data_IF_627212540796
#
_entry.id   IF_627212540796
#
_cell.length_a   1.000
_cell.length_b   1.000
_cell.length_c   1.000
_cell.angle_alpha   90.00
_cell.angle_beta   90.00
_cell.angle_gamma   90.00
#
_symmetry.space_group_name_H-M   'P 1'
#
loop_
_entity.id
_entity.type
_entity.pdbx_description
1 polymer ?
#
# COMPACT_ATOMS: atom_id res chain seq x y z
N UNK A 1 -53.53 56.65 11.81
CA UNK A 1 -52.58 55.58 11.94
C UNK A 1 -51.81 55.19 12.45
N UNK A 2 -50.87 56.44 12.30
CA UNK A 2 -49.94 56.56 13.16
C UNK A 2 -49.13 56.39 14.36
N UNK A 3 -50.21 56.98 15.20
CA UNK A 3 -50.84 56.71 16.93
C UNK A 3 -50.87 55.68 17.48
N UNK A 4 -51.81 54.62 16.46
CA UNK A 4 -51.95 53.48 16.96
C UNK A 4 -50.66 52.33 16.29
N UNK A 5 -49.95 52.86 15.52
CA UNK A 5 -48.36 51.83 15.38
C UNK A 5 -47.68 52.39 16.39
N UNK A 6 -47.24 53.43 16.41
CA UNK A 6 -46.30 53.87 17.64
C UNK A 6 -47.27 53.77 19.60
N UNK A 7 -48.31 53.32 19.68
CA UNK A 7 -48.78 52.62 20.73
C UNK A 7 -48.01 50.89 21.00
N UNK A 8 -48.74 50.55 19.61
CA UNK A 8 -48.22 48.77 19.42
C UNK A 8 -46.97 48.69 19.84
N UNK A 9 -46.09 49.82 19.20
CA UNK A 9 -44.60 49.56 19.01
C UNK A 9 -44.19 50.13 20.39
N UNK A 10 -44.38 51.07 21.12
CA UNK A 10 -44.11 51.10 23.05
C UNK A 10 -44.78 49.94 23.87
N UNK A 11 -45.66 49.61 23.06
CA UNK A 11 -46.21 47.90 24.09
C UNK A 11 -45.60 47.22 24.21
N UNK A 12 -45.00 46.63 22.88
CA UNK A 12 -44.16 45.46 22.93
C UNK A 12 -42.68 45.77 22.65
N UNK A 13 -42.18 46.70 23.05
CA UNK A 13 -41.17 47.33 23.86
C UNK A 13 -41.19 46.79 25.15
N UNK A 14 -42.05 47.40 25.28
CA UNK A 14 -42.46 47.13 27.00
C UNK A 14 -42.79 45.91 27.34
N UNK A 15 -43.75 45.08 26.82
CA UNK A 15 -43.46 43.80 26.93
C UNK A 15 -41.97 43.38 27.13
N UNK A 16 -40.96 43.57 26.00
CA UNK A 16 -39.88 42.84 25.82
C UNK A 16 -39.18 43.30 26.88
N UNK A 17 -38.80 44.68 27.17
CA UNK A 17 -38.66 45.41 28.31
C UNK A 17 -38.77 44.63 29.78
N UNK A 18 -39.77 44.33 29.96
CA UNK A 18 -40.69 43.35 31.33
C UNK A 18 -40.23 42.37 31.12
N UNK A 19 -40.05 41.51 29.88
CA UNK A 19 -39.64 40.51 29.61
C UNK A 19 -37.64 40.40 30.48
N UNK A 20 -36.83 40.55 29.61
CA UNK A 20 -35.84 41.37 29.96
C UNK A 20 -35.64 41.51 31.70
N UNK A 21 -36.77 42.29 32.51
CA UNK A 21 -36.70 42.70 34.06
C UNK A 21 -36.84 41.44 34.87
N UNK A 22 -37.51 40.60 34.40
CA UNK A 22 -37.95 39.46 35.01
C UNK A 22 -36.76 38.11 34.53
N UNK A 23 -35.67 38.11 33.96
CA UNK A 23 -35.24 37.51 34.06
C UNK A 23 -34.44 37.52 35.05
N UNK A 24 -34.13 36.49 35.80
CA UNK A 24 -32.73 36.28 36.76
C UNK A 24 -31.92 35.61 36.28
N UNK A 25 -30.78 36.26 36.22
CA UNK A 25 -29.31 35.51 35.72
C UNK A 25 -29.66 34.43 36.85
N UNK A 26 -29.02 33.08 36.09
CA UNK A 26 -29.05 31.93 36.88
C UNK A 26 -27.78 32.12 37.72
N UNK A 27 -27.80 31.71 39.10
CA UNK A 27 -27.82 32.41 41.03
C UNK A 27 -26.13 32.59 41.06
N UNK A 28 -25.69 33.41 40.77
CA UNK A 28 -24.11 33.63 40.36
C UNK A 28 -23.90 35.27 40.87
N UNK A 29 -24.07 36.67 40.05
CA UNK A 29 -24.00 37.28 39.32
C UNK A 29 -24.72 38.64 40.39
N UNK A 30 -23.88 40.15 40.63
CA UNK A 30 -24.40 40.62 41.38
C UNK A 30 -25.43 41.70 40.48
N UNK A 31 -26.04 41.30 39.46
CA UNK A 31 -27.02 41.56 38.48
C UNK A 31 -28.49 41.97 38.88
N UNK A 32 -29.09 41.42 39.89
CA UNK A 32 -30.23 40.69 40.27
C UNK A 32 -30.60 41.75 41.22
N UNK A 33 -29.74 42.86 41.52
CA UNK A 33 -30.11 43.58 42.69
C UNK A 33 -30.15 44.91 41.80
N UNK A 34 -30.36 45.39 40.41
CA UNK A 34 -30.60 46.60 40.03
C UNK A 34 -31.84 46.47 39.05
N UNK A 35 -32.49 46.06 38.93
CA UNK A 35 -33.53 45.80 37.99
C UNK A 35 -34.74 45.84 39.04
N UNK A 36 -34.54 45.49 40.11
CA UNK A 36 -35.84 45.43 41.45
C UNK A 36 -37.02 46.69 41.29
N UNK A 37 -36.03 47.72 41.46
CA UNK A 37 -36.94 49.25 41.71
C UNK A 37 -37.93 49.60 40.97
N UNK A 38 -38.23 48.83 39.13
CA UNK A 38 -39.14 49.31 38.32
C UNK A 38 -40.29 48.92 37.94
N UNK A 39 -40.55 47.38 39.16
CA UNK A 39 -41.98 46.83 39.39
C UNK A 39 -42.49 48.02 39.54
N UNK A 40 -42.20 49.24 40.54
CA UNK A 40 -42.92 50.42 41.22
C UNK A 40 -43.04 51.46 40.49
N UNK A 41 -42.14 51.56 39.46
CA UNK A 41 -42.46 52.96 38.35
C UNK A 41 -43.83 52.44 37.28
N UNK A 42 -43.48 50.96 37.04
CA UNK A 42 -45.01 51.28 36.16
C UNK A 42 -46.41 50.79 36.95
N UNK A 43 -46.36 50.43 38.00
CA UNK A 43 -47.10 50.43 38.98
C UNK A 43 -47.90 51.98 39.07
N UNK A 44 -46.79 53.01 39.05
CA UNK A 44 -47.36 54.53 39.36
C UNK A 44 -48.35 54.83 38.22
N UNK A 45 -48.22 54.60 36.85
CA UNK A 45 -48.76 54.65 35.62
C UNK A 45 -50.43 54.73 35.84
N UNK A 46 -50.89 54.27 36.76
CA UNK A 46 -52.47 53.92 37.10
C UNK A 46 -53.05 54.55 36.32
N UNK A 47 -53.15 53.89 34.66
CA UNK A 47 -54.93 53.71 34.06
C UNK A 47 -55.38 52.85 35.26
N UNK A 48 -56.33 52.88 36.05
CA UNK A 48 -57.52 52.49 36.79
C UNK A 48 -58.54 51.83 35.63
N UNK A 49 -58.32 51.41 35.17
CA UNK A 49 -59.58 50.94 34.03
C UNK A 49 -60.37 49.75 35.25
N UNK A 50 -61.38 50.65 35.47
CA UNK A 50 -62.24 49.98 36.51
C UNK A 50 -63.70 49.09 35.48
N UNK A 51 -63.01 47.88 35.06
CA UNK A 51 -63.76 47.09 34.23
C UNK A 51 -63.40 45.48 34.44
N UNK A 52 -64.38 45.25 35.37
CA UNK A 52 -64.81 43.43 35.06
C UNK A 52 -64.09 42.70 35.49
N UNK A 53 -63.78 42.09 36.70
CA UNK A 53 -63.65 41.24 37.44
C UNK A 53 -63.87 40.23 36.42
N UNK A 54 -63.06 39.36 35.53
CA UNK A 54 -63.49 37.90 35.28
C UNK A 54 -62.40 37.18 35.68
N UNK A 55 -62.90 35.99 36.38
CA UNK A 55 -61.73 35.42 37.29
C UNK A 55 -61.60 33.98 36.34
N UNK A 56 -60.42 34.20 35.39
CA UNK A 56 -59.44 33.20 34.52
C UNK A 56 -58.33 32.57 34.90
N UNK A 57 -58.32 31.55 35.29
CA UNK A 57 -56.86 30.67 35.74
C UNK A 57 -55.95 31.32 35.46
N UNK A 58 -54.97 31.01 36.57
CA UNK A 58 -53.86 31.46 36.71
C UNK A 58 -52.95 29.93 36.23
N UNK A 59 -52.76 29.91 35.35
CA UNK A 59 -51.75 29.09 34.46
C UNK A 59 -50.23 30.20 34.24
N UNK A 60 -49.56 29.70 35.45
CA UNK A 60 -48.13 30.16 35.98
C UNK A 60 -47.15 29.59 34.89
N UNK A 61 -47.01 30.02 33.71
CA UNK A 61 -45.72 29.30 32.40
C UNK A 61 -45.21 30.48 32.53
N UNK A 62 -44.14 30.46 33.30
CA UNK A 62 -42.72 31.41 33.00
C UNK A 62 -41.44 30.28 33.21
N UNK A 63 -41.51 29.53 32.43
CA UNK A 63 -40.16 28.72 32.11
C UNK A 63 -38.87 30.16 31.67
N UNK A 64 -38.36 30.35 32.78
CA UNK A 64 -36.97 31.40 32.38
C UNK A 64 -36.47 30.92 31.78
N UNK A 65 -36.07 31.54 30.39
CA UNK A 65 -35.16 30.81 29.19
C UNK A 65 -33.67 31.23 29.63
N UNK A 66 -33.06 30.66 30.18
CA UNK A 66 -31.65 31.07 30.50
C UNK A 66 -30.81 31.84 29.78
N UNK A 67 -31.23 32.88 29.54
CA UNK A 67 -30.35 33.22 28.52
C UNK A 67 -28.65 34.05 28.59
N UNK A 68 -27.97 33.42 28.00
CA UNK A 68 -26.28 33.51 28.04
C UNK A 68 -26.48 35.19 28.29
N UNK A 69 -24.84 35.90 28.97
CA UNK A 69 -24.91 37.32 29.39
C UNK A 69 -24.61 37.96 27.81
N UNK A 70 -24.15 37.15 26.63
CA UNK A 70 -23.79 37.40 25.08
C UNK A 70 -25.58 37.94 24.71
N UNK A 71 -26.37 36.47 24.59
CA UNK A 71 -27.78 36.89 24.11
C UNK A 71 -28.55 38.04 24.82
N UNK A 72 -28.39 38.49 26.31
CA UNK A 72 -28.59 39.33 27.13
C UNK A 72 -28.46 40.62 26.65
N UNK A 73 -26.71 40.75 25.88
CA UNK A 73 -26.53 41.88 26.16
C UNK A 73 -26.76 42.20 24.54
N UNK A 74 -26.84 41.50 23.55
CA UNK A 74 -27.78 41.35 22.63
C UNK A 74 -28.72 42.21 22.03
N UNK A 75 -30.07 41.40 23.29
CA UNK A 75 -31.12 41.75 23.39
C UNK A 75 -31.44 43.02 23.81
N UNK A 76 -30.21 43.30 25.04
CA UNK A 76 -30.37 45.19 25.21
C UNK A 76 -30.23 46.07 24.32
N UNK A 77 -29.03 45.73 23.22
CA UNK A 77 -28.64 46.06 22.22
C UNK A 77 -29.61 46.83 21.00
N UNK A 78 -30.52 45.79 20.69
CA UNK A 78 -31.75 45.57 20.02
C UNK A 78 -32.74 46.40 20.33
N UNK A 79 -33.01 46.67 21.89
CA UNK A 79 -34.23 47.18 22.41
C UNK A 79 -33.74 49.03 22.71
N UNK A 80 -32.56 49.25 22.67
CA UNK A 80 -31.78 50.47 22.65
C UNK A 80 -32.22 51.25 21.36
N UNK A 81 -32.04 50.41 20.20
CA UNK A 81 -32.07 50.65 18.33
C UNK A 81 -33.60 51.24 18.44
N UNK A 82 -34.33 50.17 19.06
CA UNK A 82 -35.64 49.93 18.51
C UNK A 82 -36.25 51.38 19.83
N UNK A 83 -35.93 51.69 20.97
CA UNK A 83 -36.21 52.99 21.08
C UNK A 83 -35.91 54.69 20.85
N UNK A 84 -34.31 54.52 20.30
CA UNK A 84 -33.95 55.88 19.51
C UNK A 84 -34.54 55.53 18.28
N UNK A 85 -35.20 54.87 17.58
CA UNK A 85 -35.77 54.53 16.67
C UNK A 85 -37.26 55.62 16.41
N UNK A 86 -38.06 55.49 17.92
CA UNK A 86 -39.01 56.29 18.31
C UNK A 86 -39.10 57.85 18.58
N UNK A 87 -37.61 57.72 18.88
CA UNK A 87 -37.40 59.54 19.35
C UNK A 87 -38.72 60.29 18.25
N UNK A 88 -37.99 60.35 17.10
CA UNK A 88 -38.58 61.31 15.92
C UNK A 88 -39.92 61.02 16.53
N UNK A 89 -41.06 60.62 15.94
CA UNK A 89 -42.27 60.04 16.34
C UNK A 89 -42.76 60.22 17.87
N UNK A 90 -41.92 60.26 18.53
CA UNK A 90 -42.26 60.88 19.89
C UNK A 90 -42.11 62.85 20.56
N UNK A 91 -41.15 63.50 19.31
CA UNK A 91 -40.86 64.60 19.27
C UNK A 91 -42.15 64.73 18.20
N UNK A 92 -42.25 64.38 17.16
CA UNK A 92 -43.55 64.98 16.72
C UNK A 92 -44.89 65.15 17.62
N UNK A 93 -45.08 63.78 18.23
CA UNK A 93 -46.36 63.81 19.25
C UNK A 93 -46.53 65.04 20.15
N UNK A 94 -44.76 65.59 21.21
CA UNK A 94 -45.13 66.47 21.68
C UNK A 94 -45.44 67.56 21.13
N UNK A 95 -44.85 68.10 19.86
CA UNK A 95 -44.83 69.25 19.17
C UNK A 95 -46.53 69.45 18.54
N UNK A 96 -47.10 68.17 18.21
CA UNK A 96 -48.57 68.46 17.51
C UNK A 96 -49.38 68.45 19.33
N UNK A 97 -49.00 68.30 20.17
CA UNK A 97 -50.25 68.32 21.66
C UNK A 97 -49.24 69.91 21.81
N UNK A 98 -48.72 70.58 21.88
CA UNK A 98 -48.35 71.80 21.95
C UNK A 98 -49.31 73.17 20.39
N UNK A 99 -49.22 72.32 19.73
CA UNK A 99 -50.11 72.96 18.52
C UNK A 99 -51.43 72.98 19.04
N UNK A 100 -52.41 74.92 18.97
CA UNK A 100 -53.64 74.69 18.73
C UNK A 100 -54.28 74.49 17.37
N UNK A 101 -55.35 74.19 16.95
CA UNK A 101 -56.16 74.60 15.58
C UNK A 101 -56.14 76.43 15.51
N UNK A 102 -55.98 76.78 14.19
CA UNK A 102 -55.68 77.82 13.96
C UNK A 102 -57.18 78.34 13.89
N UNK A 103 -58.61 77.76 13.92
CA UNK A 103 -59.39 77.94 13.70
C UNK A 103 -60.57 78.19 14.81
N UNK A 104 -60.18 77.38 15.43
CA UNK A 104 -61.09 77.08 16.96
C UNK A 104 -60.24 77.36 17.95
N UNK A 105 -58.88 77.45 17.89
CA UNK A 105 -58.42 77.92 18.96
C UNK A 105 -58.12 76.82 20.00
N UNK A 106 -58.21 75.33 19.60
CA UNK A 106 -58.62 74.15 20.87
C UNK A 106 -57.57 73.56 20.53
N UNK A 107 -57.04 72.57 21.58
CA UNK A 107 -55.78 71.54 21.06
C UNK A 107 -56.42 71.08 20.02
N UNK A 108 -55.05 70.82 19.24
CA UNK A 108 -55.25 70.01 17.77
C UNK A 108 -55.66 68.72 17.85
N UNK A 109 -55.40 67.84 19.24
CA UNK A 109 -56.11 66.42 19.67
C UNK A 109 -57.24 66.89 20.31
N UNK A 110 -58.29 66.46 19.84
CA UNK A 110 -59.12 65.65 20.80
C UNK A 110 -58.78 64.98 22.11
N UNK A 111 -59.94 65.39 22.75
CA UNK A 111 -59.61 64.96 24.70
C UNK A 111 -58.96 63.48 25.18
N UNK A 112 -60.11 62.93 24.01
CA UNK A 112 -59.66 61.17 24.20
C UNK A 112 -58.36 60.83 23.65
N UNK A 113 -57.74 61.28 22.21
CA UNK A 113 -56.45 61.52 21.79
C UNK A 113 -55.46 61.98 22.22
N UNK A 114 -55.70 63.30 23.10
CA UNK A 114 -54.65 64.01 23.95
C UNK A 114 -54.37 62.94 25.46
N UNK A 115 -55.30 62.17 25.99
CA UNK A 115 -55.10 61.47 26.78
C UNK A 115 -54.38 60.18 26.65
N UNK A 116 -54.47 59.53 25.24
CA UNK A 116 -53.56 58.32 24.50
C UNK A 116 -52.33 58.93 24.19
N UNK A 117 -51.57 60.00 23.71
CA UNK A 117 -50.66 60.64 23.57
C UNK A 117 -49.91 61.24 24.82
N UNK A 118 -50.35 61.53 26.06
CA UNK A 118 -49.66 60.96 26.83
C UNK A 118 -49.67 60.26 27.83
N UNK A 119 -49.97 59.38 27.21
CA UNK A 119 -50.08 57.69 28.22
C UNK A 119 -49.19 56.95 27.06
N UNK A 120 -48.30 57.13 25.72
CA UNK A 120 -47.77 56.98 25.06
C UNK A 120 -46.43 57.37 25.73
N UNK A 121 -46.55 59.11 25.69
CA UNK A 121 -44.89 59.48 25.40
C UNK A 121 -44.42 59.65 27.18
N UNK A 122 -45.79 59.08 28.37
CA UNK A 122 -45.00 58.54 29.39
C UNK A 122 -44.30 56.87 29.26
N UNK A 123 -44.49 56.21 28.73
CA UNK A 123 -44.45 54.84 28.59
C UNK A 123 -43.34 54.87 27.87
N UNK A 124 -42.92 55.56 27.04
CA UNK A 124 -41.74 56.16 25.83
C UNK A 124 -40.60 56.68 27.45
N UNK A 125 -41.13 57.68 27.82
CA UNK A 125 -40.17 58.43 28.90
C UNK A 125 -39.42 57.64 29.64
N UNK A 126 -40.34 56.33 30.32
CA UNK A 126 -40.24 55.46 31.47
C UNK A 126 -39.26 54.07 30.96
N UNK A 127 -39.44 54.09 29.35
CA UNK A 127 -38.59 52.94 28.48
C UNK A 127 -37.06 53.85 28.40
N UNK A 128 -37.21 55.10 28.05
CA UNK A 128 -35.75 55.28 27.74
C UNK A 128 -35.37 55.84 28.88
N UNK A 129 -35.75 56.00 30.17
CA UNK A 129 -34.92 56.42 31.47
C UNK A 129 -34.36 55.11 32.39
N UNK A 130 -35.81 53.68 31.81
CA UNK A 130 -34.44 52.50 32.18
C UNK A 130 -33.31 52.18 31.16
N UNK A 131 -33.56 52.35 29.85
CA UNK A 131 -32.44 51.83 29.33
C UNK A 131 -31.78 52.90 29.61
N UNK A 132 -31.30 54.03 29.98
CA UNK A 132 -30.40 55.25 30.75
C UNK A 132 -29.91 54.46 31.90
N UNK A 133 -30.82 54.24 32.74
CA UNK A 133 -30.30 53.83 34.16
C UNK A 133 -29.55 52.24 34.07
N UNK A 134 -29.73 51.16 33.01
CA UNK A 134 -29.52 49.98 32.25
C UNK A 134 -27.64 50.36 31.95
N UNK A 135 -27.49 51.04 30.92
CA UNK A 135 -26.50 51.51 30.00
C UNK A 135 -25.13 52.57 31.24
N UNK A 136 -26.40 52.97 31.93
CA UNK A 136 -25.73 54.00 33.02
C UNK A 136 -25.32 55.07 32.69
N UNK A 137 -26.62 56.04 33.08
CA UNK A 137 -26.45 57.54 32.72
C UNK A 137 -25.21 58.71 32.09
N UNK A 138 -24.71 58.71 31.19
CA UNK A 138 -23.30 59.20 30.76
C UNK A 138 -23.57 60.92 31.67
N UNK A 139 -24.78 61.55 31.54
CA UNK A 139 -24.66 62.64 32.04
C UNK A 139 -24.33 63.30 33.15
N UNK A 140 -25.12 61.77 33.96
CA UNK A 140 -24.39 62.24 35.69
C UNK A 140 -22.96 61.40 35.91
N UNK A 141 -22.02 60.69 35.25
CA UNK A 141 -20.90 60.75 35.25
C UNK A 141 -19.85 61.64 35.39
N UNK A 142 -20.18 62.51 34.82
CA UNK A 142 -19.77 64.13 35.13
C UNK A 142 -19.38 64.25 36.64
N UNK A 143 -20.67 64.26 37.36
CA UNK A 143 -20.28 64.75 38.93
C UNK A 143 -19.71 64.05 39.97
N UNK A 144 -20.00 62.80 39.97
CA UNK A 144 -19.60 61.70 40.95
C UNK A 144 -19.38 60.17 40.92
N UNK A 145 -17.89 60.26 40.93
CA UNK A 145 -16.94 59.20 41.05
C UNK A 145 -17.05 58.21 41.58
N UNK A 146 -18.49 57.18 41.68
CA UNK A 146 -18.17 55.77 42.60
C UNK A 146 -19.08 55.38 41.99
N UNK A 147 -18.11 54.40 41.62
CA UNK A 147 -18.84 52.95 41.10
C UNK A 147 -20.03 52.70 40.46
N UNK A 148 -20.66 53.23 39.81
CA UNK A 148 -21.64 52.38 39.52
C UNK A 148 -21.35 51.96 37.88
N UNK A 149 -20.90 50.69 38.27
CA UNK A 149 -21.04 49.76 37.18
C UNK A 149 -22.14 50.10 36.63
N UNK A 150 -22.34 49.99 35.26
CA UNK A 150 -23.37 49.49 34.64
C UNK A 150 -23.39 48.39 34.06
N UNK A 151 -24.56 47.61 34.01
CA UNK A 151 -24.93 46.72 33.83
C UNK A 151 -24.34 45.90 32.32
N UNK A 152 -24.57 46.82 31.31
CA UNK A 152 -23.82 46.72 29.95
C UNK A 152 -22.76 46.31 30.31
N UNK A 153 -21.45 47.57 30.82
CA UNK A 153 -20.21 47.17 31.17
C UNK A 153 -20.01 45.91 32.20
N UNK A 154 -20.63 45.58 32.85
CA UNK A 154 -20.44 43.84 32.97
C UNK A 154 -20.64 42.58 32.39
N UNK A 155 -21.50 42.96 31.82
CA UNK A 155 -22.20 41.75 30.94
C UNK A 155 -21.36 41.40 29.81
N UNK A 156 -20.44 43.21 29.58
CA UNK A 156 -19.56 43.15 27.74
C UNK A 156 -18.28 42.37 28.59
N UNK A 157 -18.04 42.71 29.93
CA UNK A 157 -16.72 42.02 30.60
C UNK A 157 -16.55 40.52 30.84
N UNK A 158 -17.62 39.94 31.17
CA UNK A 158 -18.11 38.68 31.31
C UNK A 158 -17.90 37.72 29.98
N UNK A 159 -18.27 38.48 28.74
CA UNK A 159 -18.63 38.32 27.55
C UNK A 159 -17.02 37.80 27.13
N UNK A 160 -16.65 39.20 27.08
CA UNK A 160 -15.02 39.43 26.88
C UNK A 160 -14.01 38.44 27.58
N UNK A 161 -14.48 37.99 28.85
CA UNK A 161 -13.53 36.75 29.87
C UNK A 161 -13.72 35.58 29.32
N UNK A 162 -14.61 35.35 29.09
CA UNK A 162 -14.99 34.15 28.97
C UNK A 162 -14.74 33.59 27.45
N UNK A 163 -15.21 34.32 26.58
CA UNK A 163 -14.40 34.51 24.96
C UNK A 163 -12.77 34.09 25.34
N UNK A 164 -12.08 34.80 25.73
CA UNK A 164 -10.88 34.60 26.24
C UNK A 164 -10.06 33.55 26.99
N UNK A 165 -10.96 33.00 27.66
CA UNK A 165 -10.71 31.48 28.27
C UNK A 165 -10.96 30.93 27.21
N UNK A 166 -11.89 30.54 26.18
CA UNK A 166 -12.28 29.87 25.27
C UNK A 166 -11.15 29.63 23.97
N UNK A 167 -10.77 30.74 24.01
CA UNK A 167 -9.61 30.89 22.99
C UNK A 167 -8.19 30.28 23.54
N UNK A 168 -8.01 31.03 24.67
CA UNK A 168 -6.62 30.01 25.74
C UNK A 168 -6.54 28.46 25.47
N UNK A 169 -7.98 28.16 26.36
CA UNK A 169 -8.01 26.72 26.29
C UNK A 169 -7.86 26.15 24.69
N UNK A 170 -8.39 26.70 23.62
CA UNK A 170 -8.43 26.11 22.69
C UNK A 170 -6.88 25.81 22.05
N UNK A 171 -6.38 26.77 22.07
CA UNK A 171 -4.51 27.23 21.45
C UNK A 171 -3.56 26.44 22.35
N UNK A 172 -3.93 25.98 23.40
CA UNK A 172 -3.47 24.78 24.42
C UNK A 172 -3.87 23.38 24.08
N UNK A 173 -4.73 23.51 23.93
CA UNK A 173 -5.48 21.77 23.12
C UNK A 173 -4.42 21.79 21.59
N UNK A 174 -4.95 22.60 21.07
CA UNK A 174 -4.19 22.36 19.77
C UNK A 174 -1.96 22.22 19.73
N UNK A 175 -1.84 22.90 20.94
CA UNK A 175 -0.33 22.65 20.61
C UNK A 175 -0.14 21.36 21.56
N UNK A 176 -0.54 21.06 22.37
CA UNK A 176 -1.02 19.26 22.63
C UNK A 176 -1.20 18.55 22.09
N UNK A 177 -2.27 18.37 20.98
CA UNK A 177 -2.11 17.76 19.91
C UNK A 177 -1.66 17.55 19.00
N UNK A 178 -0.70 18.79 18.59
CA UNK A 178 0.56 19.32 17.81
C UNK A 178 2.06 18.18 18.19
N UNK A 179 2.04 18.45 19.71
CA UNK A 179 3.26 17.79 20.19
C UNK A 179 3.04 15.88 20.66
N UNK A 180 1.70 15.55 20.63
CA UNK A 180 1.44 14.05 20.21
C UNK A 180 1.88 13.46 18.81
N UNK A 181 1.40 14.39 18.11
CA UNK A 181 1.32 14.42 16.75
C UNK A 181 2.76 13.95 16.25
N UNK A 182 3.56 15.02 16.64
CA UNK A 182 5.07 14.58 16.28
C UNK A 182 5.63 13.76 17.07
N UNK A 183 5.60 13.56 18.20
CA UNK A 183 5.72 11.99 19.01
C UNK A 183 5.31 10.94 18.06
N UNK A 184 4.35 10.78 17.78
CA UNK A 184 3.23 9.20 17.09
C UNK A 184 4.67 9.28 15.75
N UNK A 185 4.29 10.26 15.15
CA UNK A 185 5.08 10.66 13.58
C UNK A 185 6.83 10.28 13.91
N UNK A 186 7.15 10.85 14.89
CA UNK A 186 8.56 10.16 15.40
C UNK A 186 8.99 9.17 15.51
N UNK A 187 8.30 7.94 16.43
CA UNK A 187 8.21 6.50 16.92
C UNK A 187 8.13 5.75 15.57
N UNK A 188 7.01 6.23 14.87
CA UNK A 188 6.94 5.56 13.56
C UNK A 188 8.00 5.47 13.07
N UNK A 189 8.49 6.59 12.25
CA UNK A 189 10.22 6.51 11.76
C UNK A 189 10.74 5.66 11.79
N UNK A 190 10.90 5.72 13.21
CA UNK A 190 11.81 4.64 13.99
C UNK A 190 11.95 3.23 14.18
N UNK A 191 10.41 2.61 13.84
CA UNK A 191 9.62 1.44 13.81
C UNK A 191 10.09 1.25 12.18
N UNK A 192 9.73 2.00 11.18
CA UNK A 192 9.88 1.88 9.64
C UNK A 192 11.41 1.48 9.32
N UNK A 193 12.16 2.31 10.32
CA UNK A 193 14.06 2.50 10.01
C UNK A 193 14.61 0.63 10.60
N UNK A 194 13.63 0.41 11.42
CA UNK A 194 14.42 -0.37 12.47
C UNK A 194 13.86 -1.99 11.62
N UNK A 195 12.44 -1.85 10.67
CA UNK A 195 11.97 -2.73 9.49
C UNK A 195 12.75 -2.80 8.67
N UNK A 196 13.36 -1.98 8.04
CA UNK A 196 13.98 -1.90 6.89
C UNK A 196 15.14 -2.19 7.04
N UNK A 197 16.38 -1.96 8.41
CA UNK A 197 17.14 -2.84 8.25
C UNK A 197 17.54 -4.08 8.58
N UNK A 198 16.26 -4.81 9.33
CA UNK A 198 15.94 -6.23 9.65
C UNK A 198 15.63 -6.88 8.45
N UNK A 199 15.04 -6.01 7.53
CA UNK A 199 14.54 -7.15 5.93
C UNK A 199 15.95 -6.77 5.05
N UNK A 200 16.92 -5.71 5.29
CA UNK A 200 18.28 -5.56 4.38
C UNK A 200 19.35 -6.78 5.17
N UNK A 201 19.19 -7.35 6.22
CA UNK A 201 19.83 -7.98 6.65
C UNK A 201 19.15 -9.50 6.51
N UNK A 202 17.97 -10.00 6.39
CA UNK A 202 17.45 -10.77 6.10
C UNK A 202 17.76 -11.16 4.87
N UNK A 203 17.30 -10.22 3.55
CA UNK A 203 17.95 -10.06 2.16
C UNK A 203 19.21 -10.93 1.74
N UNK A 204 20.21 -10.36 2.43
CA UNK A 204 21.74 -10.23 2.60
C UNK A 204 22.00 -12.00 3.12
N UNK A 205 21.50 -12.25 4.07
CA UNK A 205 21.30 -13.70 4.76
C UNK A 205 20.90 -14.83 3.53
N UNK A 206 19.56 -14.41 2.89
CA UNK A 206 18.86 -15.24 1.72
C UNK A 206 19.70 -15.24 0.40
N UNK A 207 20.74 -13.91 0.02
CA UNK A 207 21.50 -14.15 -0.92
C UNK A 207 22.99 -14.98 -0.53
N UNK A 208 23.41 -14.97 0.51
CA UNK A 208 24.77 -15.51 0.75
C UNK A 208 24.11 -17.28 1.02
N UNK A 209 23.16 -17.60 1.10
CA UNK A 209 22.97 -18.67 1.15
C UNK A 209 22.24 -19.28 -0.17
N UNK A 210 21.61 -18.74 -0.55
CA UNK A 210 21.74 -18.41 -2.44
C UNK A 210 22.88 -19.25 -3.17
N UNK A 211 24.03 -17.90 -3.04
CA UNK A 211 25.64 -18.09 -3.63
C UNK A 211 26.06 -19.44 -2.83
N UNK A 212 25.94 -20.20 -1.78
CA UNK A 212 26.65 -21.22 -1.01
C UNK A 212 26.01 -22.46 -2.22
N UNK A 213 24.61 -22.38 -2.24
CA UNK A 213 24.07 -23.47 -2.70
C UNK A 213 24.40 -23.55 -4.38
N UNK A 214 24.43 -22.74 -4.78
CA UNK A 214 24.88 -22.06 -6.23
C UNK A 214 26.48 -22.91 -6.50
N UNK A 215 27.17 -22.49 -5.75
CA UNK A 215 28.71 -22.85 -5.86
C UNK A 215 28.67 -24.33 -4.98
N UNK A 216 28.11 -25.06 -4.33
CA UNK A 216 28.00 -26.48 -4.01
C UNK A 216 27.35 -27.11 -5.21
N UNK A 217 25.81 -26.12 -5.94
CA UNK A 217 26.03 -27.18 -7.28
C UNK A 217 27.28 -27.18 -8.59
N UNK A 218 27.94 -25.96 -8.30
CA UNK A 218 28.66 -25.75 -9.37
C UNK A 218 29.95 -27.08 -9.35
N UNK A 219 30.16 -27.14 -8.25
CA UNK A 219 31.37 -27.87 -7.45
C UNK A 219 30.82 -29.82 -8.14
N UNK A 220 29.44 -29.68 -7.40
CA UNK A 220 29.30 -31.22 -7.63
C UNK A 220 28.99 -31.52 -9.69
N UNK A 221 28.72 -30.30 -10.11
CA UNK A 221 28.60 -30.36 -11.66
C UNK A 221 29.96 -30.91 -12.32
N UNK A 222 30.93 -30.02 -11.49
CA UNK A 222 32.45 -30.03 -12.23
C UNK A 222 32.90 -31.98 -12.40
N UNK A 223 32.55 -32.29 -10.46
CA UNK A 223 33.21 -33.48 -10.34
C UNK A 223 32.31 -34.26 -10.62
N UNK A 224 31.11 -34.32 -11.50
CA UNK A 224 30.89 -35.32 -12.39
C UNK A 224 31.11 -35.54 -13.94
N UNK A 225 31.70 -33.96 -14.50
CA UNK A 225 32.35 -34.13 -15.60
C UNK A 225 33.98 -34.71 -15.14
N UNK A 226 34.33 -34.51 -14.10
CA UNK A 226 35.83 -34.93 -14.29
C UNK A 226 35.68 -36.57 -13.81
N UNK A 227 35.23 -36.69 -12.94
CA UNK A 227 34.34 -38.27 -13.05
C UNK A 227 34.17 -39.29 -14.29
N UNK A 228 33.23 -38.88 -15.12
CA UNK A 228 33.23 -39.07 -16.36
C UNK A 228 34.26 -39.19 -17.45
N UNK A 229 35.11 -38.27 -17.55
CA UNK A 229 36.22 -38.14 -18.00
C UNK A 229 37.54 -39.04 -17.69
N UNK A 230 37.57 -39.31 -16.38
CA UNK A 230 38.15 -40.29 -15.72
C UNK A 230 37.77 -41.83 -16.13
N UNK A 231 36.26 -42.04 -15.79
CA UNK A 231 36.15 -43.77 -16.48
C UNK A 231 36.26 -43.63 -17.67
N UNK A 232 36.22 -42.55 -18.78
CA UNK A 232 36.18 -42.66 -20.56
C UNK A 232 37.38 -42.97 -20.42
N UNK A 233 38.62 -42.08 -19.89
CA UNK A 233 39.99 -42.35 -19.91
C UNK A 233 40.45 -43.74 -19.78
N UNK A 234 39.91 -44.60 -18.28
CA UNK A 234 40.22 -45.84 -18.18
C UNK A 234 39.32 -46.60 -18.58
N UNK A 235 38.53 -46.21 -19.44
CA UNK A 235 38.05 -47.32 -20.42
C UNK A 235 38.72 -47.67 -21.56
N UNK A 236 39.41 -46.35 -22.35
CA UNK A 236 40.11 -46.20 -23.27
C UNK A 236 41.58 -46.76 -22.99
N UNK A 237 42.04 -46.86 -22.12
CA UNK A 237 43.28 -47.19 -21.72
C UNK A 237 43.07 -49.07 -21.78
N UNK A 238 42.09 -49.46 -20.96
CA UNK A 238 41.89 -50.82 -20.73
C UNK A 238 41.65 -51.29 -22.21
N UNK A 239 41.01 -50.53 -23.16
CA UNK A 239 40.70 -51.29 -24.99
C UNK A 239 42.43 -50.94 -25.62
N UNK A 240 42.60 -50.08 -25.00
CA UNK A 240 44.00 -49.78 -25.60
C UNK A 240 45.17 -51.10 -24.99
N UNK A 241 45.31 -51.22 -23.52
CA UNK A 241 46.03 -52.11 -23.26
C UNK A 241 45.43 -53.66 -23.58
N UNK A 242 44.69 -53.89 -24.09
CA UNK A 242 43.49 -55.16 -24.56
C UNK A 242 44.13 -55.58 -26.15
N UNK A 243 43.41 -54.62 -26.55
CA UNK A 243 44.56 -54.68 -28.43
C UNK A 243 45.89 -54.49 -28.24
N UNK A 244 46.72 -54.37 -27.24
CA UNK A 244 48.64 -54.02 -27.25
C UNK A 244 48.72 -55.77 -26.67
N UNK A 245 47.40 -55.91 -26.18
CA UNK A 245 47.82 -58.12 -26.06
C UNK A 245 47.93 -58.80 -26.36
N UNK A 246 46.94 -58.46 -28.17
CA UNK A 246 47.03 -59.30 -28.96
C UNK A 246 48.42 -59.52 -29.54
N UNK A 247 48.87 -60.58 -29.96
CA UNK A 247 49.94 -60.77 -31.21
C UNK A 247 49.35 -60.03 -32.37
N UNK A 248 50.21 -59.23 -33.45
CA UNK A 248 49.38 -59.56 -34.86
C UNK A 248 50.18 -60.02 -35.87
N UNK A 249 49.75 -59.89 -37.10
CA UNK A 249 49.93 -60.70 -38.01
C UNK A 249 49.83 -61.64 -38.21
N UNK A 250 50.14 -62.61 -39.18
CA UNK A 250 50.03 -63.52 -39.80
C UNK A 250 49.92 -64.61 -38.61
N UNK A 251 51.49 -64.86 -37.82
CA UNK A 251 51.22 -65.44 -36.62
C UNK A 251 50.23 -65.31 -35.81
N UNK A 252 50.26 -64.04 -35.34
CA UNK A 252 48.77 -63.52 -34.08
C UNK A 252 47.57 -64.26 -34.75
N UNK A 253 47.37 -64.16 -35.84
CA UNK A 253 46.01 -64.04 -36.81
C UNK A 253 45.88 -66.31 -36.72
N UNK A 254 46.87 -67.08 -37.04
CA UNK A 254 46.79 -68.65 -36.94
C UNK A 254 46.71 -68.30 -34.84
N UNK A 255 47.00 -67.80 -34.36
CA UNK A 255 47.28 -68.07 -33.23
C UNK A 255 45.76 -68.01 -32.41
N UNK A 256 45.17 -66.87 -32.87
CA UNK A 256 43.69 -66.40 -32.87
C UNK A 256 42.55 -66.95 -32.86
N UNK A 257 42.93 -67.74 -34.55
CA UNK A 257 42.24 -68.65 -34.99
C UNK A 257 41.75 -70.10 -34.47
N UNK A 258 42.95 -70.76 -33.84
CA UNK A 258 43.21 -71.40 -32.80
C UNK A 258 42.54 -71.54 -31.62
N UNK A 259 42.62 -70.50 -30.81
CA UNK A 259 41.73 -69.85 -30.03
C UNK A 259 40.29 -70.04 -30.18
N UNK A 260 39.85 -69.44 -30.85
CA UNK A 260 38.23 -69.30 -31.97
C UNK A 260 38.02 -70.49 -31.82
N UNK A 261 38.96 -71.76 -32.26
CA UNK A 261 38.22 -73.41 -32.29
C UNK A 261 38.15 -73.87 -31.32
N UNK A 262 38.81 -73.63 -30.17
CA UNK A 262 38.49 -73.89 -28.79
C UNK A 262 37.64 -73.35 -28.16
N UNK A 263 37.18 -72.16 -28.63
CA UNK A 263 36.37 -71.09 -27.84
C UNK A 263 35.09 -71.84 -28.62
N UNK A 264 34.61 -72.05 -29.70
CA UNK A 264 33.14 -72.50 -30.40
C UNK A 264 33.16 -74.03 -29.34
N UNK A 265 31.58 -74.23 -28.95
CA UNK A 265 31.25 -75.41 -28.25
C UNK A 265 30.74 -76.46 -29.26
N UNK A 266 30.29 -75.87 -30.37
CA UNK A 266 30.35 -76.58 -31.81
C UNK A 266 30.52 -76.54 -32.92
N UNK A 267 31.17 -77.72 -33.59
CA UNK A 267 32.16 -77.71 -34.60
C UNK A 267 31.72 -76.70 -35.73
N UNK A 268 29.92 -76.35 -35.64
CA UNK A 268 29.07 -76.13 -36.98
C UNK A 268 29.28 -74.05 -36.44
N UNK A 269 29.28 -73.90 -35.05
CA UNK A 269 29.65 -72.39 -34.25
C UNK A 269 31.16 -72.17 -35.39
N UNK A 270 32.06 -73.07 -35.40
CA UNK A 270 33.13 -72.45 -35.82
C UNK A 270 33.62 -72.30 -37.35
N UNK A 271 32.99 -72.94 -37.87
CA UNK A 271 32.40 -73.17 -39.60
C UNK A 271 31.59 -72.06 -40.05
N UNK A 272 30.37 -71.51 -39.34
CA UNK A 272 30.10 -70.29 -39.36
C UNK A 272 30.97 -69.33 -39.24
N UNK A 273 31.85 -69.17 -37.70
CA UNK A 273 32.64 -67.83 -37.35
C UNK A 273 33.33 -67.68 -38.89
N UNK A 274 34.72 -68.84 -39.11
CA UNK A 274 35.39 -69.13 -40.08
C UNK A 274 35.04 -68.61 -41.52
N UNK A 275 33.55 -68.59 -41.85
CA UNK A 275 32.79 -68.15 -43.23
C UNK A 275 32.40 -67.11 -43.23
N UNK A 276 32.15 -66.38 -41.77
CA UNK A 276 31.64 -64.83 -41.39
C UNK A 276 33.24 -64.23 -41.45
N UNK A 277 34.19 -64.87 -41.25
CA UNK A 277 35.69 -64.10 -41.41
C UNK A 277 36.07 -64.23 -42.65
N UNK A 278 36.16 -64.76 -43.68
CA UNK A 278 36.23 -65.28 -44.62
C UNK A 278 35.71 -64.24 -45.62
N UNK A 279 34.08 -64.10 -45.76
CA UNK A 279 33.31 -63.08 -46.00
C UNK A 279 33.99 -61.83 -45.95
N UNK A 280 34.29 -61.44 -44.92
CA UNK A 280 34.59 -60.24 -44.29
C UNK A 280 36.12 -59.63 -44.64
N UNK A 281 36.89 -60.65 -44.59
CA UNK A 281 38.12 -60.52 -45.16
C UNK A 281 38.40 -60.53 -46.61
N UNK A 282 37.51 -61.41 -47.72
CA UNK A 282 37.03 -61.15 -48.76
C UNK A 282 36.98 -60.01 -49.39
N UNK A 283 35.84 -59.32 -48.53
CA UNK A 283 35.16 -58.04 -49.29
C UNK A 283 36.24 -56.94 -49.02
N UNK A 284 37.12 -57.09 -48.28
CA UNK A 284 37.87 -56.01 -48.08
C UNK A 284 39.39 -56.22 -48.78
N UNK A 285 39.56 -56.96 -49.40
CA UNK A 285 40.50 -57.71 -50.04
C UNK A 285 40.20 -57.28 -51.73
N UNK A 286 39.00 -57.25 -51.85
CA UNK A 286 38.55 -57.53 -53.18
C UNK A 286 38.57 -55.68 -53.33
N UNK A 287 38.05 -54.88 -52.31
CA UNK A 287 37.89 -53.53 -52.59
C UNK A 287 38.27 -52.86 -51.07
N UNK A 288 39.78 -52.66 -51.15
CA UNK A 288 40.15 -52.43 -50.07
C UNK A 288 39.62 -50.20 -49.75
N UNK A 289 39.68 -49.71 -50.53
CA UNK A 289 39.25 -48.35 -50.60
C UNK A 289 37.69 -48.02 -49.95
N UNK A 290 36.96 -49.05 -49.76
CA UNK A 290 35.63 -49.18 -49.75
C UNK A 290 35.51 -49.35 -47.69
N UNK A 291 35.63 -48.14 -47.36
CA UNK A 291 35.65 -47.62 -45.61
C UNK A 291 34.44 -48.47 -45.10
N UNK A 292 33.23 -48.73 -45.59
CA UNK A 292 32.13 -49.73 -45.52
C UNK A 292 32.73 -50.76 -44.91
N UNK A 293 33.47 -51.75 -45.07
CA UNK A 293 33.71 -53.09 -45.61
C UNK A 293 34.94 -53.01 -44.56
N UNK A 294 35.21 -52.32 -43.93
CA UNK A 294 36.88 -51.79 -43.02
C UNK A 294 35.84 -51.72 -41.53
N UNK A 295 34.95 -51.11 -41.54
CA UNK A 295 33.80 -50.78 -40.17
C UNK A 295 33.13 -52.09 -40.16
N UNK A 296 33.46 -52.67 -38.55
CA UNK A 296 32.55 -53.65 -38.21
C UNK A 296 32.01 -53.55 -36.78
N UNK A 297 30.97 -52.86 -36.63
CA UNK A 297 30.01 -52.63 -35.40
C UNK A 297 29.88 -54.00 -34.55
N UNK A 298 30.48 -53.50 -33.12
CA UNK A 298 30.36 -53.96 -31.88
C UNK A 298 28.93 -54.59 -31.43
N UNK A 299 28.17 -53.80 -31.99
CA UNK A 299 26.59 -53.93 -31.23
C UNK A 299 25.82 -55.13 -32.61
N UNK A 300 26.55 -55.04 -33.66
CA UNK A 300 25.67 -55.87 -34.36
C UNK A 300 25.42 -57.05 -34.56
N UNK A 301 24.15 -57.77 -34.34
CA UNK A 301 23.66 -58.88 -33.79
C UNK A 301 24.44 -60.15 -34.70
N UNK A 302 24.43 -60.24 -36.17
CA UNK A 302 25.22 -60.84 -36.83
C UNK A 302 26.58 -60.99 -36.51
N UNK A 303 27.21 -59.91 -36.46
CA UNK A 303 28.92 -59.99 -36.01
C UNK A 303 28.76 -60.90 -34.69
N UNK A 304 27.77 -60.27 -33.70
CA UNK A 304 27.94 -60.93 -32.41
C UNK A 304 27.71 -62.91 -32.37
N UNK A 305 26.60 -63.06 -33.26
CA UNK A 305 26.22 -64.42 -33.41
C UNK A 305 27.28 -64.58 -34.11
N UNK A 306 27.64 -64.47 -34.76
CA UNK A 306 28.73 -65.01 -35.95
C UNK A 306 30.04 -65.46 -35.47
N UNK A 307 30.53 -64.07 -34.87
CA UNK A 307 32.08 -64.23 -34.32
C UNK A 307 32.46 -63.25 -32.94
N UNK A 308 31.77 -62.51 -32.45
CA UNK A 308 31.71 -61.45 -31.49
C UNK A 308 31.72 -62.34 -30.32
N UNK A 309 30.81 -63.14 -30.36
CA UNK A 309 30.35 -64.10 -28.89
C UNK A 309 31.48 -65.37 -28.64
N UNK A 310 32.33 -65.78 -29.21
CA UNK A 310 33.40 -66.96 -29.68
C UNK A 310 34.35 -65.95 -29.04
N UNK A 311 35.60 -66.69 -28.22
CA UNK A 311 36.41 -66.60 -27.08
C UNK A 311 37.95 -66.29 -28.91
N UNK A 312 38.22 -65.52 -28.66
CA UNK A 312 39.18 -65.14 -30.06
C UNK A 312 38.87 -64.99 -31.59
N UNK A 313 37.33 -64.76 -31.33
CA UNK A 313 36.59 -63.94 -32.54
C UNK A 313 37.37 -62.62 -32.75
N UNK A 314 36.84 -61.77 -32.20
CA UNK A 314 37.37 -60.32 -31.94
C UNK A 314 38.51 -60.60 -32.14
N UNK A 315 39.83 -61.18 -31.62
CA UNK A 315 40.89 -61.10 -31.82
C UNK A 315 41.48 -61.53 -32.96
N UNK A 316 40.83 -62.25 -33.28
CA UNK A 316 41.28 -62.41 -35.12
C UNK A 316 41.21 -60.92 -35.79
N UNK A 317 40.36 -60.24 -35.31
CA UNK A 317 40.09 -59.41 -36.42
C UNK A 317 41.23 -58.09 -35.90
N UNK A 318 41.78 -57.94 -34.73
CA UNK A 318 42.11 -57.43 -34.00
C UNK A 318 43.91 -57.66 -34.14
N UNK A 319 44.28 -58.52 -34.62
CA UNK A 319 45.42 -59.52 -35.11
C UNK A 319 45.72 -59.33 -36.57
N UNK A 320 44.87 -58.97 -37.75
CA UNK A 320 44.84 -58.38 -38.48
C UNK A 320 44.50 -57.19 -38.81
N UNK A 321 45.00 -56.04 -37.52
CA UNK A 321 45.39 -54.64 -37.71
C UNK A 321 43.66 -54.20 -37.32
N UNK A 322 42.75 -54.17 -36.88
CA UNK A 322 41.52 -54.06 -36.20
C UNK A 322 41.71 -53.27 -35.16
N UNK A 323 41.37 -51.97 -34.96
CA UNK A 323 41.05 -51.35 -33.75
C UNK A 323 40.01 -51.05 -33.57
N UNK A 324 40.08 -50.48 -31.89
CA UNK A 324 38.48 -49.83 -31.69
C UNK A 324 38.27 -48.58 -32.24
N UNK A 325 37.39 -48.23 -32.73
CA UNK A 325 37.21 -46.77 -33.06
C UNK A 325 35.72 -46.25 -32.28
N UNK A 326 35.68 -45.43 -32.51
CA UNK A 326 34.15 -44.93 -32.12
C UNK A 326 33.83 -43.68 -33.77
N UNK A 327 32.70 -44.45 -34.60
CA UNK A 327 32.01 -44.03 -35.91
C UNK A 327 30.55 -43.27 -35.81
N UNK A 328 30.64 -41.70 -36.02
CA UNK A 328 29.35 -41.68 -35.97
C UNK A 328 28.81 -41.84 -34.35
N UNK A 329 29.37 -42.13 -33.51
CA UNK A 329 28.75 -42.30 -31.88
C UNK A 329 28.71 -44.00 -31.67
N UNK A 330 29.25 -44.76 -32.62
CA UNK A 330 28.76 -46.05 -32.53
C UNK A 330 30.61 -46.73 -32.51
N UNK A 331 30.34 -47.40 -31.49
CA UNK A 331 31.62 -48.35 -30.97
C UNK A 331 31.76 -49.14 -32.22
N UNK A 332 32.49 -49.48 -33.08
CA UNK A 332 33.44 -50.11 -34.29
C UNK A 332 34.40 -50.97 -34.09
N UNK A 333 34.71 -51.80 -34.80
CA UNK A 333 36.18 -52.11 -34.65
C UNK A 333 36.68 -51.71 -36.79
N UNK A 334 37.51 -50.93 -36.54
CA UNK A 334 37.70 -50.50 -37.71
C UNK A 334 39.60 -50.76 -37.79
N UNK A 335 39.65 -51.10 -39.65
CA UNK A 335 40.81 -50.89 -39.95
C UNK A 335 40.99 -49.83 -41.01
N UNK A 336 41.95 -49.09 -40.55
CA UNK A 336 42.57 -47.86 -40.70
C UNK A 336 43.96 -48.06 -42.19
N UNK A 337 42.90 -47.92 -43.41
CA UNK A 337 44.00 -47.61 -44.25
C UNK A 337 45.12 -46.64 -44.13
N UNK A 338 46.60 -46.94 -44.28
CA UNK A 338 47.36 -46.28 -44.36
C UNK A 338 47.50 -44.77 -45.24
N UNK A 339 48.09 -43.84 -45.32
CA UNK A 339 47.61 -42.59 -46.52
C UNK A 339 48.52 -43.07 -47.38
N UNK A 340 47.68 -43.31 -48.61
CA UNK A 340 48.66 -43.95 -49.84
C UNK A 340 49.66 -43.06 -50.31
N UNK A 341 49.65 -41.61 -50.28
CA UNK A 341 50.17 -40.80 -50.76
C UNK A 341 51.26 -40.13 -49.59
N UNK A 342 51.67 -40.80 -48.55
CA UNK A 342 52.31 -40.31 -47.36
C UNK A 342 53.32 -41.88 -47.04
N UNK A 343 52.45 -42.91 -47.20
CA UNK A 343 52.90 -43.86 -46.69
C UNK A 343 52.57 -44.94 -47.37
N UNK A 344 53.13 -45.26 -48.75
CA UNK A 344 53.03 -46.14 -49.10
C UNK A 344 53.51 -47.68 -49.09
N UNK A 345 54.18 -48.17 -48.42
CA UNK A 345 55.22 -49.00 -47.23
C UNK A 345 54.21 -49.90 -46.62
N UNK A 346 53.54 -48.46 -45.32
CA UNK A 346 52.50 -48.70 -44.97
C UNK A 346 51.34 -49.64 -45.46
N UNK A 347 51.18 -48.88 -46.95
CA UNK A 347 49.82 -49.41 -47.23
C UNK A 347 50.03 -51.01 -48.06
N UNK A 348 50.75 -51.40 -48.40
CA UNK A 348 51.47 -52.21 -48.67
C UNK A 348 51.54 -53.54 -47.54
N UNK A 349 52.19 -53.14 -46.65
CA UNK A 349 52.18 -54.07 -45.33
C UNK A 349 50.66 -54.21 -45.32
N UNK A 350 50.33 -53.41 -44.67
CA UNK A 350 48.32 -53.22 -44.22
C UNK A 350 47.27 -54.17 -45.27
N UNK A 351 48.02 -54.00 -46.51
CA UNK A 351 46.68 -54.88 -47.52
C UNK A 351 47.25 -56.40 -48.03
N UNK A 352 48.83 -56.36 -47.54
CA UNK A 352 49.69 -57.86 -47.70
C UNK A 352 49.43 -58.04 -46.27
N UNK A 353 49.20 -58.09 -45.78
CA UNK A 353 47.93 -58.72 -43.89
C UNK A 353 47.09 -59.10 -44.34
N UNK A 354 46.14 -58.06 -44.27
CA UNK A 354 44.68 -58.93 -45.33
C UNK A 354 44.51 -59.96 -46.16
N UNK A 355 45.70 -59.91 -47.46
CA UNK A 355 45.82 -60.96 -48.40
C UNK A 355 45.99 -62.01 -47.48
N UNK A 356 47.21 -62.35 -46.29
CA UNK A 356 47.82 -63.08 -45.74
C UNK A 356 46.59 -63.97 -44.88
N UNK A 357 45.81 -63.14 -44.12
CA UNK A 357 45.12 -63.34 -43.18
C UNK A 357 44.02 -64.13 -44.18
N UNK A 358 43.13 -63.95 -45.50
CA UNK A 358 42.24 -64.59 -46.44
C UNK A 358 43.02 -65.86 -46.48
N UNK A 359 44.24 -66.05 -46.77
CA UNK A 359 44.58 -66.73 -47.20
C UNK A 359 44.64 -67.97 -46.15
N UNK A 360 45.02 -67.61 -44.70
CA UNK A 360 45.38 -68.16 -43.45
C UNK A 360 44.26 -68.83 -43.20
N UNK A 361 42.66 -68.12 -43.30
CA UNK A 361 41.46 -68.15 -43.13
C UNK A 361 41.37 -69.47 -44.27
N UNK A 362 41.35 -69.56 -45.42
CA UNK A 362 41.29 -70.50 -46.31
C UNK A 362 41.95 -71.92 -45.92
N UNK A 363 42.79 -71.67 -45.84
CA UNK A 363 43.52 -73.02 -45.01
C UNK A 363 43.16 -73.69 -43.91
N UNK A 364 42.42 -73.38 -43.15
CA UNK A 364 41.69 -73.57 -41.95
C UNK A 364 40.44 -74.08 -42.38
N UNK A 365 39.89 -73.72 -43.54
CA UNK A 365 38.19 -73.84 -43.96
C UNK A 365 38.74 -75.06 -44.30
N UNK A 366 39.69 -75.35 -45.07
CA UNK A 366 40.14 -76.88 -45.63
C UNK A 366 40.62 -78.18 -44.62
N UNK A 367 40.54 -77.43 -43.26
CA UNK A 367 41.04 -78.79 -42.53
C UNK A 367 39.79 -79.05 -41.62
#
# INVERSE_FOLDING_TARGET
MELRNSEAKIDELTQTYKSLANWTIAEGTAVTKTLRPWKDLFALTGAKDEGDTSVMDEESTTCGENLSAKEMLDKLKDLEEKIVGLEDVTTKFRQRMAMKDPVTNKPRYGEKTMTRVKALLRSYDTLKLALDEIHGNENERKANSTASSSLVASLTHEVNSSEAMKIAQKEEEERNAMEQKEMTEKLQREEEERLKREKLQEELRLQREREELAARAEVARRQRIEAEDRAAREEYERERAYIDSVPKGGDGVRAMLERLRKGCPEKSDFDVAIDALYTLFTQIASRPEEEKFRRVRRDHPKFNQDIGRHDGGTEVLIAAGFRFAEVEGVKCLFSREPDLETDMDGWTSWFDLIKETVSIIEEEMMK
#
